data_IF_509311255384
#
_entry.id   IF_509311255384
#
_cell.length_a   1.000
_cell.length_b   1.000
_cell.length_c   1.000
_cell.angle_alpha   90.00
_cell.angle_beta   90.00
_cell.angle_gamma   90.00
#
_symmetry.space_group_name_H-M   'P 1'
#
loop_
_entity.id
_entity.type
_entity.pdbx_description
1 polymer ?
#
# COMPACT_ATOMS: atom_id res chain seq x y z
N UNK A 1 18.47 -33.54 10.60
CA UNK A 1 19.14 -33.01 9.20
C UNK A 1 18.01 -32.14 9.36
N UNK A 2 18.51 -31.09 8.47
CA UNK A 2 17.86 -29.98 8.08
C UNK A 2 17.57 -30.05 6.67
N UNK A 3 15.64 -29.85 7.11
CA UNK A 3 15.02 -30.34 5.85
C UNK A 3 15.36 -29.00 4.55
N UNK A 4 15.43 -30.04 3.61
CA UNK A 4 15.72 -28.89 2.44
C UNK A 4 14.82 -28.23 1.45
N UNK A 5 14.04 -27.62 0.99
CA UNK A 5 13.23 -26.90 0.66
C UNK A 5 13.91 -26.73 -0.82
N UNK A 6 13.18 -26.72 -2.23
CA UNK A 6 13.33 -25.92 -3.30
C UNK A 6 13.48 -24.73 -3.31
N UNK A 7 12.27 -24.08 -2.53
CA UNK A 7 11.68 -22.90 -2.77
C UNK A 7 11.59 -22.19 -1.16
N UNK A 8 12.02 -21.06 -0.78
CA UNK A 8 12.03 -20.10 0.38
C UNK A 8 11.36 -19.34 0.06
N UNK A 9 10.62 -18.95 0.72
CA UNK A 9 9.53 -17.80 0.38
C UNK A 9 9.64 -16.91 2.00
N UNK A 10 10.37 -15.76 1.67
CA UNK A 10 10.61 -14.22 2.92
C UNK A 10 9.27 -13.50 2.71
N UNK A 11 8.35 -13.80 3.70
CA UNK A 11 7.11 -12.69 3.91
C UNK A 11 5.74 -13.51 3.64
N UNK A 12 4.63 -12.91 4.43
CA UNK A 12 3.43 -13.41 3.95
C UNK A 12 2.42 -13.11 3.29
N UNK A 13 3.07 -11.85 2.74
CA UNK A 13 2.06 -10.82 2.12
C UNK A 13 1.37 -11.45 0.32
N UNK A 14 1.12 -10.53 -0.35
CA UNK A 14 0.18 -11.32 -1.61
C UNK A 14 1.28 -11.64 -2.25
N UNK A 15 2.59 -10.56 -2.94
CA UNK A 15 3.58 -11.01 -3.38
C UNK A 15 4.13 -12.63 -3.39
N UNK A 16 4.77 -12.91 -1.39
CA UNK A 16 4.90 -14.00 -1.54
C UNK A 16 3.87 -15.35 -1.48
N UNK A 17 2.74 -14.95 -1.02
CA UNK A 17 1.28 -16.28 -1.78
C UNK A 17 1.65 -16.39 -2.61
N UNK A 18 1.53 -15.60 -4.04
CA UNK A 18 1.09 -15.42 -5.33
C UNK A 18 2.70 -16.56 -5.86
N UNK A 19 3.78 -16.54 -5.17
CA UNK A 19 5.35 -17.15 -5.52
C UNK A 19 5.36 -18.37 -4.85
N UNK A 20 4.65 -18.96 -4.09
CA UNK A 20 4.22 -20.25 -3.21
C UNK A 20 3.51 -21.10 -3.70
N UNK A 21 2.51 -20.70 -3.86
CA UNK A 21 1.61 -21.25 -4.89
C UNK A 21 2.05 -21.70 -6.04
N UNK A 22 2.05 -20.79 -7.14
CA UNK A 22 3.09 -20.65 -8.25
C UNK A 22 4.12 -21.63 -8.15
N UNK A 23 5.20 -21.47 -7.41
CA UNK A 23 5.87 -22.61 -6.99
C UNK A 23 5.71 -23.84 -6.77
N UNK A 24 4.65 -23.97 -5.51
CA UNK A 24 4.02 -25.07 -5.52
C UNK A 24 3.26 -26.10 -6.41
N UNK A 25 2.41 -25.40 -7.47
CA UNK A 25 1.53 -26.03 -8.76
C UNK A 25 3.34 -26.36 -9.40
N UNK A 26 4.12 -25.75 -9.83
CA UNK A 26 5.15 -26.21 -10.45
C UNK A 26 5.87 -27.89 -9.67
N UNK A 27 5.06 -27.89 -8.69
CA UNK A 27 5.68 -29.17 -8.30
C UNK A 27 6.93 -29.05 -6.73
N UNK A 28 7.34 -27.98 -6.76
CA UNK A 28 8.15 -27.65 -5.96
C UNK A 28 8.08 -27.96 -4.48
N UNK A 29 8.92 -28.57 -3.51
CA UNK A 29 8.47 -28.25 -2.25
C UNK A 29 8.90 -26.75 -1.66
N UNK A 30 8.10 -26.09 -1.09
CA UNK A 30 7.87 -24.56 -0.40
C UNK A 30 7.80 -24.02 0.75
N UNK A 31 8.56 -23.51 1.62
CA UNK A 31 8.29 -22.93 2.74
C UNK A 31 8.09 -21.70 2.65
N UNK A 32 7.16 -21.06 3.30
CA UNK A 32 7.11 -19.39 3.71
C UNK A 32 7.20 -19.14 5.27
N UNK A 33 8.41 -18.36 5.14
CA UNK A 33 8.96 -17.98 6.73
C UNK A 33 7.65 -16.17 7.10
N UNK A 34 7.37 -16.26 7.30
CA UNK A 34 6.25 -14.84 8.17
C UNK A 34 6.28 -14.01 9.21
N UNK A 35 7.22 -13.12 9.46
CA UNK A 35 7.99 -12.72 10.92
C UNK A 35 6.88 -11.75 11.52
N UNK A 36 5.80 -11.63 11.23
CA UNK A 36 4.64 -11.40 12.23
C UNK A 36 3.62 -12.81 12.22
N UNK A 37 3.13 -12.43 13.55
CA UNK A 37 2.07 -14.04 14.17
C UNK A 37 1.62 -13.74 13.60
N UNK A 38 0.62 -14.97 13.48
CA UNK A 38 -0.91 -15.44 12.49
C UNK A 38 -1.52 -14.49 12.44
N UNK A 39 -1.67 -13.50 13.69
CA UNK A 39 -3.17 -12.62 13.89
C UNK A 39 -2.45 -11.56 12.45
N UNK A 40 -1.62 -11.41 12.54
CA UNK A 40 -1.09 -10.16 12.42
C UNK A 40 -0.01 -10.33 10.59
N UNK A 41 -0.51 -11.74 10.42
CA UNK A 41 -0.02 -12.00 9.09
C UNK A 41 -0.20 -11.22 7.74
N UNK A 42 0.75 -11.33 6.69
CA UNK A 42 0.25 -10.82 5.37
C UNK A 42 0.71 -8.80 4.96
N UNK A 43 1.44 -8.42 6.06
CA UNK A 43 2.20 -7.39 5.68
C UNK A 43 1.08 -6.59 5.45
N UNK A 44 1.62 -5.23 4.05
CA UNK A 44 0.52 -4.24 3.92
C UNK A 44 -0.77 -4.72 2.79
N UNK A 45 -0.31 -6.46 2.59
CA UNK A 45 -1.57 -6.76 1.87
C UNK A 45 -3.11 -7.14 2.70
N UNK A 46 -2.77 -7.01 4.12
CA UNK A 46 -4.09 -6.80 4.61
C UNK A 46 -4.79 -5.14 4.64
N UNK A 47 -4.11 -4.70 4.59
CA UNK A 47 -4.48 -3.38 4.33
C UNK A 47 -4.76 -2.65 2.64
N UNK A 48 -4.67 -3.24 2.07
CA UNK A 48 -5.40 -3.18 0.32
C UNK A 48 -7.14 -3.44 0.29
N UNK A 49 -7.47 -2.58 -0.67
CA UNK A 49 -8.72 -3.02 -0.77
C UNK A 49 -9.03 -3.14 -2.52
N UNK A 50 -8.11 -2.88 -3.31
CA UNK A 50 -8.50 -3.34 -4.65
C UNK A 50 -6.50 -3.37 -5.33
N UNK A 51 -6.42 -3.96 -6.70
CA UNK A 51 -5.72 -3.62 -7.28
C UNK A 51 -6.49 -2.88 -8.91
N UNK A 52 -5.07 -2.00 -9.13
CA UNK A 52 -5.09 -1.65 -10.70
C UNK A 52 -5.15 -2.85 -11.48
N UNK A 53 -5.62 -2.68 -12.30
CA UNK A 53 -5.70 -4.16 -14.03
C UNK A 53 -5.82 -2.92 -15.31
N UNK A 54 -5.38 -3.35 -16.52
CA UNK A 54 -5.49 -2.86 -17.58
C UNK A 54 -6.54 -3.77 -18.45
N UNK A 55 -7.69 -3.21 -19.17
CA UNK A 55 -9.02 -3.58 -19.70
C UNK A 55 -9.52 -2.58 -20.54
N UNK A 56 -10.05 -3.68 -21.52
CA UNK A 56 -10.48 -2.77 -22.85
C UNK A 56 -12.18 -2.50 -23.11
N UNK A 57 -13.27 -2.63 -21.60
CA UNK A 57 -14.28 -2.63 -21.75
C UNK A 57 -14.91 -2.51 -20.33
N UNK A 58 -16.12 -2.28 -19.99
CA UNK A 58 -16.49 -2.38 -18.56
C UNK A 58 -17.08 -3.83 -18.65
N UNK A 59 -16.91 -4.06 -17.39
CA UNK A 59 -17.51 -5.57 -16.93
C UNK A 59 -18.40 -5.31 -15.82
N UNK A 60 -18.68 -6.54 -14.95
CA UNK A 60 -19.53 -6.38 -14.13
C UNK A 60 -18.22 -5.60 -12.47
N UNK A 61 -17.15 -5.77 -12.46
CA UNK A 61 -16.55 -4.74 -11.83
C UNK A 61 -15.80 -3.65 -11.91
N UNK A 62 -15.77 -3.65 -12.99
CA UNK A 62 -15.20 -2.32 -13.63
C UNK A 62 -16.37 -0.89 -14.40
N UNK A 63 -16.06 -0.54 -14.32
CA UNK A 63 -16.99 0.78 -14.64
C UNK A 63 -16.93 1.28 -16.34
N UNK A 64 -15.48 0.91 -16.58
CA UNK A 64 -15.58 1.57 -18.09
C UNK A 64 -14.16 0.98 -18.34
N UNK A 65 -13.48 1.65 -19.73
CA UNK A 65 -12.15 0.69 -19.91
C UNK A 65 -10.70 1.63 -19.20
N UNK A 66 -9.90 0.95 -19.17
CA UNK A 66 -8.58 1.58 -18.66
C UNK A 66 -7.41 0.69 -19.51
N UNK A 67 -6.89 1.20 -20.74
CA UNK A 67 -6.25 0.67 -21.49
C UNK A 67 -5.08 0.46 -21.15
N UNK A 68 -3.58 -0.63 -21.89
CA UNK A 68 -2.70 -0.67 -21.53
C UNK A 68 -1.89 0.75 -21.60
N UNK A 69 -2.35 1.72 -22.79
CA UNK A 69 -1.88 2.48 -23.27
C UNK A 69 -1.82 3.74 -21.92
N UNK A 70 -2.72 3.74 -21.48
CA UNK A 70 -3.41 4.90 -20.59
C UNK A 70 -2.91 4.34 -19.16
N UNK A 71 -2.69 3.13 -19.10
CA UNK A 71 -2.24 2.94 -17.50
C UNK A 71 -0.50 2.73 -17.56
N UNK A 72 -0.23 3.03 -18.99
CA UNK A 72 1.10 3.23 -19.23
C UNK A 72 1.93 4.82 -19.03
N UNK A 73 0.92 5.57 -19.83
CA UNK A 73 1.09 6.93 -19.55
C UNK A 73 0.77 7.55 -17.88
N UNK A 74 -0.31 6.58 -17.46
CA UNK A 74 -0.62 6.94 -15.80
C UNK A 74 0.95 6.81 -15.28
N UNK A 75 1.50 6.25 -15.82
CA UNK A 75 2.58 5.21 -14.92
C UNK A 75 3.94 6.21 -14.98
N UNK A 76 4.21 6.57 -16.37
CA UNK A 76 5.44 7.46 -16.93
C UNK A 76 5.11 8.67 -16.30
N UNK A 77 3.93 9.60 -15.79
CA UNK A 77 3.83 10.46 -15.33
C UNK A 77 3.99 10.34 -13.53
N UNK A 78 3.88 9.44 -13.34
CA UNK A 78 3.77 9.20 -11.76
C UNK A 78 5.83 8.57 -11.36
N UNK A 79 5.98 7.89 -12.11
CA UNK A 79 7.84 8.00 -11.94
C UNK A 79 8.76 9.09 -12.58
N UNK A 80 8.14 10.05 -13.01
CA UNK A 80 8.88 11.02 -13.99
C UNK A 80 9.36 10.71 -14.93
N UNK A 81 9.10 9.66 -15.70
CA UNK A 81 9.55 8.77 -16.66
C UNK A 81 10.29 7.77 -16.61
N UNK A 82 10.74 7.87 -15.16
CA UNK A 82 12.06 7.16 -14.50
C UNK A 82 11.54 5.72 -14.55
N UNK A 83 11.03 4.51 -15.53
CA UNK A 83 11.25 2.76 -15.13
C UNK A 83 11.62 2.14 -16.32
N UNK A 84 11.54 0.83 -15.67
CA UNK A 84 11.93 -0.01 -17.09
C UNK A 84 10.79 0.09 -17.76
N UNK A 85 10.59 0.48 -19.09
CA UNK A 85 9.36 -0.49 -19.73
C UNK A 85 9.16 -1.57 -20.15
N UNK A 86 10.66 -2.38 -20.59
CA UNK A 86 10.11 -3.47 -20.72
C UNK A 86 9.42 -4.40 -19.46
N UNK A 87 9.94 -4.44 -18.14
CA UNK A 87 8.66 -4.51 -17.26
C UNK A 87 7.69 -3.95 -16.85
N UNK A 88 7.65 -3.02 -16.81
CA UNK A 88 6.62 -2.13 -16.39
C UNK A 88 5.27 -2.62 -17.49
N UNK A 89 5.61 -2.70 -18.69
CA UNK A 89 4.40 -3.18 -20.26
C UNK A 89 4.41 -4.22 -19.76
N UNK A 90 5.65 -5.23 -19.23
CA UNK A 90 4.66 -6.97 -19.10
C UNK A 90 3.96 -6.99 -17.88
N UNK A 91 4.34 -5.92 -16.97
CA UNK A 91 2.91 -5.84 -15.45
C UNK A 91 1.67 -5.54 -16.11
N UNK A 92 2.40 -4.12 -16.96
CA UNK A 92 0.48 -3.65 -17.34
C UNK A 92 -0.17 -4.93 -17.50
N UNK A 93 0.46 -5.65 -19.08
CA UNK A 93 -0.21 -6.71 -19.87
C UNK A 93 -0.89 -7.74 -18.81
N UNK A 94 -0.04 -8.36 -18.21
CA UNK A 94 -0.29 -9.86 -17.08
C UNK A 94 -1.73 -9.16 -16.43
N UNK A 95 -1.63 -7.78 -15.99
CA UNK A 95 -2.50 -7.64 -15.07
C UNK A 95 -4.26 -7.46 -15.40
N UNK A 96 -4.50 -7.94 -16.52
CA UNK A 96 -5.35 -8.20 -17.69
C UNK A 96 -5.76 -9.77 -17.30
N UNK A 97 -4.85 -10.65 -17.25
CA UNK A 97 -5.37 -11.90 -16.58
C UNK A 97 -4.91 -12.10 -15.21
N UNK A 98 -4.14 -11.54 -14.30
CA UNK A 98 -4.66 -12.07 -12.86
C UNK A 98 -5.62 -11.72 -12.55
N UNK A 99 -7.06 -11.03 -13.01
CA UNK A 99 -8.41 -10.81 -12.59
C UNK A 99 -8.92 -12.63 -12.06
N UNK A 100 -8.56 -12.74 -13.24
CA UNK A 100 -9.06 -14.50 -13.28
C UNK A 100 -8.32 -15.47 -12.19
N UNK A 101 -7.35 -15.28 -12.53
CA UNK A 101 -6.13 -16.17 -11.87
C UNK A 101 -6.19 -15.62 -10.22
N UNK A 102 -6.64 -15.23 -9.54
CA UNK A 102 -6.61 -14.41 -8.23
C UNK A 102 -8.03 -14.97 -7.64
N UNK A 103 -9.06 -14.99 -8.72
CA UNK A 103 -10.44 -15.93 -8.33
C UNK A 103 -10.10 -17.23 -8.30
N UNK A 104 -9.85 -18.00 -9.29
CA UNK A 104 -9.00 -19.29 -9.13
C UNK A 104 -8.61 -19.84 -7.94
N UNK A 105 -7.75 -18.66 -7.00
CA UNK A 105 -7.52 -18.86 -5.54
C UNK A 105 -8.51 -18.51 -4.37
N UNK A 106 -9.85 -18.31 -4.73
CA UNK A 106 -10.84 -18.50 -4.31
C UNK A 106 -10.84 -16.80 -3.72
N UNK A 107 -10.38 -15.99 -4.07
CA UNK A 107 -10.50 -14.28 -3.89
C UNK A 107 -11.70 -13.87 -4.41
N UNK A 108 -12.52 -13.37 -3.97
CA UNK A 108 -13.69 -12.93 -4.87
C UNK A 108 -14.04 -11.25 -4.55
N UNK A 109 -14.56 -10.95 -6.42
CA UNK A 109 -14.67 -9.26 -6.22
C UNK A 109 -15.62 -9.06 -5.81
N UNK A 110 -15.97 -7.51 -5.62
CA UNK A 110 -17.24 -7.21 -5.28
C UNK A 110 -17.93 -5.98 -6.77
N UNK A 111 -19.18 -6.14 -7.00
CA UNK A 111 -19.39 -5.46 -8.23
C UNK A 111 -18.63 -3.87 -8.06
N UNK A 112 -18.76 -3.36 -9.20
CA UNK A 112 -17.99 -2.06 -9.70
C UNK A 112 -18.69 -0.77 -8.77
N UNK A 113 -17.73 -0.27 -7.87
CA UNK A 113 -17.95 1.16 -7.53
C UNK A 113 -18.34 1.96 -8.36
N UNK A 114 -19.72 2.39 -8.43
CA UNK A 114 -19.99 3.73 -9.33
C UNK A 114 -19.88 5.01 -8.67
N UNK A 115 -20.18 6.23 -9.07
CA UNK A 115 -20.68 7.37 -8.41
C UNK A 115 -19.30 8.16 -8.67
N UNK A 116 -19.60 9.46 -7.96
CA UNK A 116 -18.49 10.79 -8.44
C UNK A 116 -17.26 10.32 -8.89
N UNK A 117 -16.72 9.21 -7.57
CA UNK A 117 -15.21 9.46 -7.19
C UNK A 117 -14.71 8.73 -8.79
N UNK A 118 -15.27 8.35 -9.49
CA UNK A 118 -15.21 6.70 -10.38
C UNK A 118 -14.35 5.68 -9.87
N UNK A 119 -14.32 5.38 -8.51
CA UNK A 119 -13.30 4.55 -8.42
C UNK A 119 -12.94 3.44 -9.00
N UNK A 120 -14.29 2.54 -9.79
CA UNK A 120 -14.47 1.44 -10.24
C UNK A 120 -13.67 1.48 -11.31
N UNK A 121 -13.16 2.27 -11.99
CA UNK A 121 -12.81 2.76 -13.84
C UNK A 121 -11.40 2.08 -13.82
N UNK A 122 -10.30 2.54 -12.63
CA UNK A 122 -9.11 2.12 -12.60
C UNK A 122 -9.06 0.48 -12.02
N UNK A 123 -9.32 0.54 -10.84
CA UNK A 123 -9.61 -0.89 -9.97
C UNK A 123 -10.75 -1.21 -9.63
N UNK A 124 -10.20 -2.99 -9.69
CA UNK A 124 -10.95 -3.47 -9.00
C UNK A 124 -11.13 -4.04 -7.54
N UNK A 125 -12.24 -3.87 -6.50
CA UNK A 125 -12.00 -4.03 -5.42
C UNK A 125 -12.26 -5.41 -5.08
N UNK A 126 -11.61 -5.91 -4.03
CA UNK A 126 -11.82 -7.39 -3.34
C UNK A 126 -12.77 -7.26 -2.48
N UNK A 127 -14.10 -7.97 -2.34
CA UNK A 127 -14.88 -8.45 -1.42
C UNK A 127 -14.42 -8.89 0.50
N UNK A 128 -14.33 -7.81 0.95
CA UNK A 128 -13.86 -8.10 2.14
C UNK A 128 -12.76 -7.69 2.20
N UNK A 129 -11.96 -6.76 1.33
CA UNK A 129 -10.92 -6.41 1.52
C UNK A 129 -9.50 -7.16 1.14
N UNK A 130 -8.46 -6.60 1.62
CA UNK A 130 -7.01 -7.15 1.90
C UNK A 130 -7.00 -8.58 2.81
N UNK A 131 -7.87 -8.65 3.56
CA UNK A 131 -7.76 -9.75 4.79
C UNK A 131 -8.38 -10.83 4.54
N UNK A 132 -9.97 -10.64 3.55
CA UNK A 132 -10.14 -11.84 2.62
C UNK A 132 -9.97 -12.43 1.76
N UNK A 133 -9.00 -11.33 0.98
CA UNK A 133 -7.95 -11.75 -0.02
C UNK A 133 -6.91 -12.93 0.37
N UNK A 134 -6.21 -12.57 1.49
CA UNK A 134 -4.64 -12.87 2.35
C UNK A 134 -5.66 -14.27 2.60
N UNK A 135 -6.78 -14.38 3.42
CA UNK A 135 -7.48 -15.67 3.93
C UNK A 135 -7.47 -16.93 2.70
N UNK A 136 -8.00 -16.16 1.57
CA UNK A 136 -8.22 -17.33 0.50
C UNK A 136 -7.27 -17.61 0.30
N UNK A 137 -5.62 -16.57 0.13
CA UNK A 137 -4.69 -17.28 -0.76
C UNK A 137 -3.97 -18.24 0.73
N UNK A 138 -4.23 -18.02 1.48
CA UNK A 138 -3.61 -18.87 2.94
C UNK A 138 -4.09 -20.47 2.59
N UNK A 139 -5.30 -20.49 2.73
CA UNK A 139 -6.32 -21.46 2.44
C UNK A 139 -6.18 -22.18 1.12
N UNK A 140 -5.80 -21.43 0.12
CA UNK A 140 -5.53 -22.36 -1.16
C UNK A 140 -3.30 -23.09 -0.68
N UNK A 141 -2.71 -22.07 -0.35
CA UNK A 141 -1.64 -22.44 -0.27
C UNK A 141 -1.13 -23.71 0.54
N UNK A 142 -1.71 -23.41 1.97
CA UNK A 142 -1.97 -24.96 2.87
C UNK A 142 -2.45 -26.23 1.84
N UNK A 143 -3.76 -25.88 0.95
CA UNK A 143 -4.50 -27.13 0.30
C UNK A 143 -3.49 -27.49 -0.02
N UNK A 144 -2.54 -27.00 -0.96
CA UNK A 144 -1.85 -27.38 -2.06
C UNK A 144 -0.54 -27.68 -1.16
N UNK A 145 -0.23 -27.93 -0.17
CA UNK A 145 0.46 -28.61 1.02
C UNK A 145 1.86 -27.60 0.80
N UNK A 146 1.67 -26.08 0.92
CA UNK A 146 2.95 -25.37 1.27
C UNK A 146 3.05 -25.24 2.65
N UNK A 147 4.37 -25.14 2.74
CA UNK A 147 4.25 -24.85 4.65
C UNK A 147 4.46 -23.73 5.12
N UNK A 148 4.28 -23.31 5.86
CA UNK A 148 3.56 -22.05 6.71
C UNK A 148 4.71 -21.61 8.15
N UNK A 149 5.58 -21.03 8.03
CA UNK A 149 5.67 -20.82 9.33
C UNK A 149 5.74 -19.24 10.14
N UNK A 150 5.39 -18.86 11.21
CA UNK A 150 4.29 -17.52 11.68
C UNK A 150 5.90 -17.35 12.81
N UNK A 151 6.53 -16.45 13.59
CA UNK A 151 6.74 -15.62 14.28
C UNK A 151 8.40 -15.85 14.09
N UNK A 152 8.69 -15.81 12.25
CA UNK A 152 9.96 -16.20 11.97
C UNK A 152 10.84 -15.15 10.88
N UNK A 153 11.54 -14.49 12.61
CA UNK A 153 12.22 -13.47 12.20
C UNK A 153 13.34 -14.35 11.37
N UNK A 154 13.80 -13.70 10.19
CA UNK A 154 15.06 -13.73 9.26
C UNK A 154 16.09 -13.04 9.46
N UNK A 155 17.22 -13.25 10.63
CA UNK A 155 18.00 -12.63 10.85
C UNK A 155 19.15 -12.32 10.06
N UNK A 156 19.59 -13.67 8.94
CA UNK A 156 20.54 -13.34 7.96
C UNK A 156 20.35 -14.17 6.59
N UNK A 157 20.87 -14.00 5.64
CA UNK A 157 20.69 -14.70 4.22
C UNK A 157 22.50 -15.52 4.18
N UNK A 158 22.63 -16.59 3.66
CA UNK A 158 23.42 -16.78 3.57
C UNK A 158 23.59 -16.67 2.24
N UNK A 159 24.43 -15.59 1.58
CA UNK A 159 24.65 -16.05 -0.27
C UNK A 159 26.13 -16.14 -0.75
N UNK A 160 26.50 -16.60 -1.11
CA UNK A 160 28.20 -17.33 -1.61
C UNK A 160 28.40 -17.52 -3.14
N UNK A 161 29.18 -16.25 -3.40
CA UNK A 161 29.64 -16.37 -4.92
C UNK A 161 28.48 -15.94 -5.79
N UNK A 162 27.84 -15.63 -5.11
CA UNK A 162 26.35 -14.54 -5.89
C UNK A 162 24.91 -16.02 -6.34
N UNK A 163 25.01 -16.95 -4.92
CA UNK A 163 23.91 -17.90 -4.79
C UNK A 163 23.43 -18.29 -3.28
N UNK A 164 22.40 -18.44 -3.60
CA UNK A 164 21.94 -18.29 -1.78
C UNK A 164 21.49 -19.99 -1.85
N UNK A 165 22.06 -19.92 -0.38
CA UNK A 165 22.08 -20.74 0.18
C UNK A 165 21.46 -21.75 1.39
N UNK A 166 21.18 -20.46 2.15
CA UNK A 166 20.32 -20.96 3.35
C UNK A 166 19.92 -19.60 4.24
N UNK A 167 18.68 -19.45 4.80
CA UNK A 167 18.46 -18.28 6.14
C UNK A 167 18.55 -18.68 7.07
N UNK A 168 19.33 -18.15 7.92
CA UNK A 168 19.11 -17.92 9.22
C UNK A 168 17.84 -17.11 10.07
N UNK A 169 17.10 -17.64 10.73
CA UNK A 169 15.91 -17.23 11.61
C UNK A 169 16.06 -17.55 13.02
N UNK A 170 15.43 -16.62 13.85
CA UNK A 170 15.22 -16.43 15.43
C UNK A 170 13.31 -16.99 15.44
N UNK A 171 13.60 -17.73 16.39
CA UNK A 171 12.02 -17.53 16.69
C UNK A 171 11.95 -17.86 18.56
N UNK A 172 10.72 -17.58 19.10
CA UNK A 172 10.71 -17.18 20.08
C UNK A 172 11.21 -18.40 20.92
N UNK A 173 10.84 -20.02 20.51
CA UNK A 173 10.96 -20.90 21.60
C UNK A 173 12.33 -21.67 20.89
N UNK A 174 12.50 -21.87 20.04
CA UNK A 174 13.67 -22.74 19.12
C UNK A 174 15.00 -21.77 19.18
N UNK A 175 15.29 -20.55 19.20
CA UNK A 175 16.25 -19.45 19.31
C UNK A 175 16.64 -19.25 17.45
N UNK A 176 17.99 -19.80 17.33
CA UNK A 176 18.97 -19.11 16.22
C UNK A 176 18.34 -20.93 15.38
N UNK A 177 18.01 -20.64 14.20
CA UNK A 177 18.32 -22.34 13.21
C UNK A 177 18.53 -21.70 12.05
N UNK A 178 19.17 -22.79 10.98
CA UNK A 178 19.36 -22.40 9.75
C UNK A 178 18.34 -23.24 8.86
N UNK A 179 17.82 -22.92 7.84
CA UNK A 179 17.25 -23.47 6.44
C UNK A 179 17.53 -23.39 5.23
N UNK A 180 17.67 -24.21 5.12
CA UNK A 180 18.54 -24.35 3.52
C UNK A 180 17.74 -24.70 2.49
N UNK A 181 17.76 -23.92 0.98
CA UNK A 181 16.85 -24.15 0.12
C UNK A 181 17.19 -23.78 -1.36
N UNK A 182 17.10 -24.21 -2.10
CA UNK A 182 17.28 -24.13 -3.77
C UNK A 182 17.42 -22.66 -4.48
N UNK A 183 16.05 -22.14 -3.80
CA UNK A 183 16.18 -20.38 -4.51
C UNK A 183 15.26 -19.92 -3.02
N UNK A 184 15.51 -18.52 -3.20
CA UNK A 184 14.97 -17.71 -2.59
C UNK A 184 14.06 -16.91 -3.44
N UNK A 185 12.77 -16.55 -2.59
CA UNK A 185 12.20 -15.05 -2.95
C UNK A 185 11.92 -14.56 -1.95
N UNK A 186 12.80 -13.27 -2.18
CA UNK A 186 12.56 -12.12 -1.23
C UNK A 186 11.26 -11.38 -1.16
N UNK A 187 10.35 -11.52 -0.39
CA UNK A 187 9.04 -10.75 -0.66
C UNK A 187 8.36 -10.39 0.77
N UNK A 188 9.41 -9.80 1.42
CA UNK A 188 9.00 -9.32 2.59
C UNK A 188 8.53 -7.53 2.70
N UNK A 189 7.79 -7.04 1.61
CA UNK A 189 7.51 -5.95 1.98
C UNK A 189 8.46 -4.73 1.45
N UNK A 190 8.41 -3.82 2.00
CA UNK A 190 9.27 -2.44 1.90
C UNK A 190 9.39 -2.23 3.67
N UNK A 191 10.37 -0.81 3.79
CA UNK A 191 10.47 -0.28 5.14
C UNK A 191 9.63 0.90 5.70
N UNK A 192 8.15 0.83 5.17
CA UNK A 192 7.31 2.13 5.84
C UNK A 192 7.09 1.76 7.56
N UNK A 193 7.36 1.15 8.08
CA UNK A 193 7.42 0.90 9.35
C UNK A 193 8.43 1.29 10.15
N UNK A 194 9.69 1.43 9.02
CA UNK A 194 10.66 1.91 9.58
C UNK A 194 11.02 3.47 9.60
N UNK A 195 10.78 3.74 10.76
CA UNK A 195 10.49 5.71 10.84
C UNK A 195 11.79 5.89 11.08
N UNK A 196 12.35 5.40 11.44
CA UNK A 196 14.58 6.08 11.31
C UNK A 196 15.56 5.29 10.22
N UNK A 197 14.14 4.74 9.30
CA UNK A 197 15.26 4.34 7.64
C UNK A 197 14.85 5.67 6.70
N UNK A 198 12.94 5.78 7.66
CA UNK A 198 12.35 6.69 6.26
C UNK A 198 12.92 8.51 6.84
N UNK A 199 13.48 8.57 7.79
CA UNK A 199 13.94 9.76 8.22
C UNK A 199 15.67 10.18 7.15
N UNK A 200 16.20 9.17 6.77
CA UNK A 200 17.16 9.05 6.13
C UNK A 200 16.82 10.05 4.86
N UNK A 201 15.69 9.66 4.33
CA UNK A 201 14.70 10.26 2.95
C UNK A 201 13.70 11.33 2.66
N UNK A 202 13.51 11.28 4.18
CA UNK A 202 12.46 12.76 4.52
C UNK A 202 12.61 13.51 5.47
N UNK A 203 13.72 13.50 6.22
CA UNK A 203 14.09 13.81 7.52
C UNK A 203 13.16 13.91 8.49
N UNK A 204 13.25 14.72 9.32
CA UNK A 204 12.67 14.78 10.94
C UNK A 204 10.82 14.85 10.33
N UNK A 205 10.33 15.13 9.69
CA UNK A 205 8.93 14.92 9.03
C UNK A 205 8.90 13.93 9.38
N UNK A 206 9.34 12.77 8.85
CA UNK A 206 8.79 11.09 8.89
C UNK A 206 8.37 11.12 10.79
N UNK A 207 8.62 11.56 11.71
CA UNK A 207 8.16 11.37 12.74
C UNK A 207 6.83 11.03 12.86
N UNK A 208 6.02 12.62 12.15
CA UNK A 208 4.25 13.08 12.03
C UNK A 208 3.73 12.28 11.50
N UNK A 209 4.77 10.95 10.48
CA UNK A 209 3.93 9.96 9.10
C UNK A 209 3.48 9.47 10.42
N UNK A 210 1.57 9.18 9.91
CA UNK A 210 1.01 7.84 10.25
C UNK A 210 0.84 6.39 9.40
N UNK A 211 1.33 5.56 9.42
CA UNK A 211 2.06 4.07 8.64
C UNK A 211 0.40 3.56 9.10
N UNK A 212 -0.69 4.10 7.71
CA UNK A 212 -1.27 3.23 7.88
C UNK A 212 -1.67 1.67 7.78
N UNK A 213 -0.23 1.31 7.21
CA UNK A 213 -0.14 0.15 7.45
C UNK A 213 0.77 -0.85 8.67
N UNK A 214 0.83 -2.32 8.52
CA UNK A 214 1.36 -2.78 9.65
C UNK A 214 2.60 -2.43 10.35
N UNK A 215 2.96 -2.91 11.76
CA UNK A 215 4.23 -2.19 12.51
C UNK A 215 5.55 -3.39 11.95
N UNK A 216 5.19 -4.11 10.95
CA UNK A 216 5.95 -5.05 10.52
C UNK A 216 6.69 -5.37 9.58
N UNK A 217 6.24 -4.53 8.38
CA UNK A 217 7.19 -3.85 7.11
C UNK A 217 8.15 -2.95 7.67
N UNK A 218 9.52 -3.22 8.10
CA UNK A 218 10.48 -2.82 8.70
C UNK A 218 11.63 -3.09 7.58
N UNK A 219 11.65 -3.45 6.22
CA UNK A 219 12.66 -3.58 5.36
C UNK A 219 14.14 -4.23 6.14
N UNK A 220 13.58 -5.25 7.08
CA UNK A 220 15.10 -5.94 7.18
C UNK A 220 15.65 -6.46 5.97
N UNK A 221 14.58 -7.46 4.96
CA UNK A 221 15.09 -8.13 4.42
C UNK A 221 15.82 -7.63 2.74
N UNK A 222 15.50 -6.17 3.03
CA UNK A 222 15.94 -5.32 1.76
C UNK A 222 17.15 -4.97 2.14
N UNK A 223 17.14 -4.50 3.15
CA UNK A 223 18.47 -4.17 4.09
C UNK A 223 19.75 -5.64 4.25
N UNK A 224 19.35 -6.31 4.54
CA UNK A 224 20.45 -7.41 4.27
C UNK A 224 20.59 -7.70 2.77
N UNK A 225 19.81 -7.68 1.87
CA UNK A 225 19.97 -7.85 0.57
C UNK A 225 20.77 -6.81 -0.12
N UNK A 226 21.00 -5.37 0.32
CA UNK A 226 21.39 -3.64 -0.38
C UNK A 226 23.03 -4.41 0.65
N UNK A 227 23.04 -5.09 2.24
CA UNK A 227 24.41 -5.02 2.45
C UNK A 227 25.37 -6.18 2.18
N UNK A 228 24.20 -6.92 1.44
CA UNK A 228 25.41 -8.32 0.41
C UNK A 228 25.57 -7.74 -1.46
N UNK A 229 25.66 -6.29 -1.37
CA UNK A 229 25.82 -5.64 -2.22
C UNK A 229 24.40 -6.29 -3.81
N UNK A 230 23.74 -6.32 -3.50
CA UNK A 230 22.33 -6.51 -4.57
C UNK A 230 22.28 -4.67 -5.07
N UNK A 231 22.24 -4.70 -6.60
CA UNK A 231 21.88 -3.33 -6.75
C UNK A 231 20.29 -2.81 -6.10
N UNK A 232 20.45 -1.48 -5.58
CA UNK A 232 19.60 -0.77 -5.81
C UNK A 232 18.92 -0.26 -6.74
N UNK A 233 17.37 -0.41 -6.56
CA UNK A 233 16.49 0.22 -8.17
C UNK A 233 15.73 1.20 -7.51
N UNK A 234 15.20 2.17 -7.77
CA UNK A 234 13.95 2.77 -7.67
C UNK A 234 14.85 4.15 -6.81
N UNK A 235 13.37 4.77 -6.53
CA UNK A 235 14.06 6.37 -5.54
C UNK A 235 13.33 6.37 -4.02
N UNK A 236 13.76 5.99 -3.48
CA UNK A 236 13.50 5.94 -1.76
C UNK A 236 12.34 7.22 -1.40
N UNK A 237 12.60 7.81 -2.19
CA UNK A 237 11.80 9.17 -1.81
C UNK A 237 10.11 9.20 -2.50
N UNK A 238 10.55 8.62 -3.31
CA UNK A 238 8.67 8.14 -3.47
C UNK A 238 8.30 6.95 -2.88
N UNK A 239 6.73 7.47 -2.34
CA UNK A 239 6.19 6.47 -2.09
C UNK A 239 4.74 6.34 -1.95
N UNK A 240 3.63 5.67 -2.03
CA UNK A 240 2.15 5.71 -1.59
C UNK A 240 1.73 6.42 -0.77
N UNK A 241 1.68 7.81 -0.20
CA UNK A 241 1.11 8.39 0.29
C UNK A 241 -0.24 8.99 0.34
N UNK A 242 -1.24 8.90 1.08
CA UNK A 242 -2.11 9.09 1.31
C UNK A 242 -2.70 10.16 2.23
N UNK A 243 -3.16 11.10 2.13
CA UNK A 243 -4.12 12.21 3.18
C UNK A 243 -4.40 11.19 4.19
N UNK A 244 -4.59 10.96 5.74
CA UNK A 244 -4.62 10.31 6.37
C UNK A 244 -5.43 11.24 7.50
N UNK A 245 -6.53 10.61 8.52
CA UNK A 245 -6.85 11.52 9.68
C UNK A 245 -5.58 11.67 10.65
N UNK A 246 -5.53 12.61 11.14
CA UNK A 246 -4.19 12.78 12.06
C UNK A 246 -4.87 12.71 13.57
N UNK A 247 -6.11 11.73 13.78
CA UNK A 247 -6.53 11.30 14.76
C UNK A 247 -6.10 9.86 14.97
N UNK A 248 -5.98 9.06 13.37
CA UNK A 248 -5.10 7.66 13.31
C UNK A 248 -4.15 7.57 14.41
N UNK A 249 -4.04 5.75 14.34
CA UNK A 249 -3.25 5.77 15.44
C UNK A 249 -1.58 5.56 14.25
N UNK A 250 -0.86 5.71 14.83
CA UNK A 250 0.23 5.69 14.67
C UNK A 250 1.18 4.40 13.36
N UNK A 251 0.39 3.44 13.93
CA UNK A 251 0.16 2.14 12.53
C UNK A 251 -0.82 1.08 13.10
N UNK A 252 -1.24 0.50 11.49
CA UNK A 252 -2.15 -0.26 11.19
C UNK A 252 -3.51 0.46 11.46
N UNK A 253 -3.83 1.91 11.18
CA UNK A 253 -4.80 2.54 11.32
C UNK A 253 -5.54 2.04 10.08
N UNK A 254 -5.31 1.43 9.34
CA UNK A 254 -5.93 0.61 7.63
C UNK A 254 -6.57 1.45 6.93
N UNK A 255 -6.99 1.35 5.83
CA UNK A 255 -8.07 1.80 4.56
C UNK A 255 -9.56 2.93 4.85
N UNK A 256 -9.71 2.83 6.04
CA UNK A 256 -10.63 3.44 6.83
C UNK A 256 -10.08 4.88 7.34
N UNK A 257 -8.97 5.18 7.78
CA UNK A 257 -8.34 6.14 7.79
C UNK A 257 -8.16 7.51 6.73
N UNK A 258 -8.09 6.86 5.19
CA UNK A 258 -7.77 7.45 4.42
C UNK A 258 -8.99 8.85 4.26
N UNK A 259 -8.83 9.66 3.82
CA UNK A 259 -9.68 10.63 3.10
C UNK A 259 -9.82 10.90 2.05
N UNK A 260 -11.29 10.51 0.88
CA UNK A 260 -12.02 10.64 0.03
C UNK A 260 -12.08 11.99 -0.40
N UNK A 261 -12.38 12.42 0.68
CA UNK A 261 -13.06 14.14 0.65
C UNK A 261 -12.64 15.07 0.35
N UNK A 262 -10.82 15.17 -0.36
CA UNK A 262 -9.96 15.75 -0.99
C UNK A 262 -10.66 16.62 -2.15
N UNK A 263 -10.98 15.71 -3.22
CA UNK A 263 -11.84 16.33 -4.15
C UNK A 263 -13.21 17.03 -4.00
N UNK A 264 -13.71 17.67 -2.89
CA UNK A 264 -15.13 17.49 -2.79
C UNK A 264 -15.31 18.99 -1.89
N UNK A 265 -13.78 19.47 -1.65
CA UNK A 265 -13.25 20.80 -1.27
C UNK A 265 -11.97 21.40 -1.44
N UNK A 266 -11.92 22.29 -0.71
CA UNK A 266 -10.17 22.70 -0.85
C UNK A 266 -9.42 22.10 0.54
N UNK A 267 -7.78 22.13 0.16
CA UNK A 267 -6.97 21.52 1.01
C UNK A 267 -6.34 22.87 1.50
N UNK A 268 -6.63 23.40 3.03
CA UNK A 268 -5.50 24.32 3.11
C UNK A 268 -4.33 23.92 4.23
N UNK A 269 -3.58 24.32 4.20
CA UNK A 269 -2.42 24.39 5.67
C UNK A 269 -2.78 24.91 7.40
N UNK A 270 -2.13 25.71 7.80
CA UNK A 270 -1.96 25.76 9.05
C UNK A 270 -1.79 27.53 9.03
N UNK A 271 -1.66 28.04 8.20
CA UNK A 271 -2.03 29.46 7.74
C UNK A 271 -2.80 29.74 6.80
N UNK A 272 -4.36 28.53 6.84
CA UNK A 272 -5.02 28.90 6.20
C UNK A 272 -4.62 28.86 4.26
N UNK A 273 -3.50 28.42 3.77
CA UNK A 273 -3.47 28.61 2.39
C UNK A 273 -3.52 27.62 2.06
N UNK A 274 -4.17 27.62 0.48
CA UNK A 274 -4.43 26.57 -0.49
C UNK A 274 -3.00 26.21 -0.80
N UNK A 275 -2.38 24.80 -1.26
CA UNK A 275 -0.86 24.62 -1.56
C UNK A 275 -0.85 23.45 -3.01
N UNK A 276 -2.18 23.36 -3.74
CA UNK A 276 -2.31 22.44 -4.16
C UNK A 276 -4.12 22.03 -5.40
N UNK A 277 -3.76 21.62 -6.39
CA UNK A 277 -5.03 22.01 -6.80
C UNK A 277 -5.94 20.43 -6.92
N UNK A 278 -6.75 20.33 -5.65
CA UNK A 278 -7.51 19.16 -5.47
C UNK A 278 -8.48 17.99 -6.49
N UNK A 279 -8.57 19.38 -8.06
CA UNK A 279 -9.24 18.72 -8.93
C UNK A 279 -8.73 18.25 -10.26
N UNK A 280 -6.72 18.19 -9.76
CA UNK A 280 -6.09 18.14 -11.35
C UNK A 280 -6.34 17.23 -12.14
N UNK A 281 -6.82 15.67 -11.58
CA UNK A 281 -7.54 14.50 -11.95
C UNK A 281 -8.61 13.86 -11.44
N UNK A 282 -8.71 12.25 -12.43
CA UNK A 282 -10.27 11.61 -11.51
C UNK A 282 -8.91 10.94 -10.59
N UNK A 283 -9.71 11.24 -8.92
CA UNK A 283 -9.27 11.00 -7.97
C UNK A 283 -8.62 9.85 -8.11
N UNK A 284 -8.80 8.66 -8.54
CA UNK A 284 -8.31 6.99 -8.13
C UNK A 284 -6.81 7.24 -9.06
N UNK A 285 -6.46 7.82 -9.71
CA UNK A 285 -4.77 8.45 -9.89
C UNK A 285 -4.19 9.30 -9.08
N UNK A 286 -4.64 10.11 -8.65
CA UNK A 286 -4.39 11.11 -8.34
C UNK A 286 -4.19 10.93 -6.81
N UNK A 287 -5.23 10.39 -5.81
CA UNK A 287 -5.00 10.07 -4.23
C UNK A 287 -3.92 10.31 -3.51
N UNK A 288 -2.99 9.40 -4.11
CA UNK A 288 -1.84 8.76 -3.34
C UNK A 288 -0.31 9.88 -3.45
N UNK A 289 -0.72 11.02 -4.01
CA UNK A 289 0.10 12.06 -4.01
C UNK A 289 -0.15 12.86 -2.78
N UNK A 290 -1.37 13.05 -2.21
CA UNK A 290 -1.26 13.83 -1.46
C UNK A 290 -1.12 13.94 0.16
N UNK A 291 -0.37 12.66 0.61
CA UNK A 291 0.43 12.38 1.71
C UNK A 291 1.77 13.69 1.44
N UNK A 292 2.77 13.04 0.62
CA UNK A 292 3.63 13.77 0.43
C UNK A 292 3.51 15.31 0.12
N UNK A 293 2.24 16.17 -0.25
CA UNK A 293 2.30 17.34 0.00
C UNK A 293 1.47 17.75 1.25
N UNK A 294 1.04 17.06 1.99
CA UNK A 294 1.00 17.45 3.82
C UNK A 294 2.32 17.35 4.14
N UNK A 295 3.06 16.29 3.65
CA UNK A 295 4.24 16.04 4.36
C UNK A 295 4.80 17.54 4.38
N UNK A 296 4.91 18.37 3.15
CA UNK A 296 5.72 19.12 2.64
C UNK A 296 5.07 20.84 3.69
N UNK A 297 4.16 20.40 4.32
CA UNK A 297 3.25 21.47 4.80
C UNK A 297 3.85 21.63 6.49
N UNK A 298 4.08 23.10 6.72
CA UNK A 298 4.06 23.53 8.46
C UNK A 298 3.74 22.37 8.98
N UNK A 299 4.36 21.81 10.04
CA UNK A 299 3.98 20.78 11.02
C UNK A 299 3.44 19.00 10.40
N UNK A 300 3.18 19.37 9.31
CA UNK A 300 3.10 18.21 8.23
C UNK A 300 1.34 17.58 8.76
N UNK A 301 0.61 18.92 8.58
CA UNK A 301 -0.69 18.90 8.62
C UNK A 301 -1.22 19.82 7.74
N UNK A 302 -2.33 19.41 7.09
CA UNK A 302 -3.26 20.08 6.49
C UNK A 302 -4.85 19.68 7.04
N UNK A 303 -5.83 20.64 6.67
CA UNK A 303 -7.28 20.74 6.84
C UNK A 303 -8.30 20.73 5.55
N UNK A 304 -8.71 19.80 5.44
CA UNK A 304 -9.91 19.25 3.95
C UNK A 304 -11.14 20.01 4.65
N UNK A 305 -11.54 21.22 3.51
CA UNK A 305 -12.69 22.36 4.00
C UNK A 305 -13.52 21.90 3.42
N UNK A 306 -14.86 21.45 3.08
CA UNK A 306 -16.00 21.78 2.62
C UNK A 306 -17.14 21.64 3.30
N UNK A 307 -18.50 21.82 2.64
CA UNK A 307 -19.60 22.17 3.22
C UNK A 307 -20.80 20.68 3.09
N UNK A 308 -21.70 20.81 3.86
CA UNK A 308 -22.53 20.04 3.83
C UNK A 308 -23.29 19.25 3.12
N UNK A 309 -23.24 20.10 2.09
CA UNK A 309 -23.84 19.46 0.13
C UNK A 309 -23.36 18.02 -0.11
N UNK A 310 -21.93 18.25 0.28
CA UNK A 310 -21.01 17.34 -0.25
C UNK A 310 -20.61 16.00 0.64
N UNK A 311 -21.42 15.85 2.18
CA UNK A 311 -20.84 15.12 2.76
C UNK A 311 -21.51 13.38 2.59
N UNK A 312 -22.41 13.54 1.48
CA UNK A 312 -22.55 11.97 1.07
C UNK A 312 -22.33 11.80 0.05
N UNK A 313 -21.51 12.58 -0.80
CA UNK A 313 -20.63 12.24 -2.02
C UNK A 313 -19.29 11.30 -1.36
N UNK A 314 -19.10 10.81 -0.74
CA UNK A 314 -17.53 9.94 -0.57
C UNK A 314 -18.09 9.16 0.75
N UNK A 315 -17.06 8.39 1.09
CA UNK A 315 -17.40 7.26 2.20
C UNK A 315 -17.12 7.97 3.45
N UNK A 316 -17.89 7.75 4.35
CA UNK A 316 -17.58 7.64 5.76
C UNK A 316 -16.49 7.84 6.38
N UNK A 317 -15.73 9.06 7.16
CA UNK A 317 -14.91 8.84 7.47
C UNK A 317 -15.08 7.89 9.22
N UNK A 318 -13.44 7.54 9.58
CA UNK A 318 -13.86 7.01 10.75
C UNK A 318 -14.19 8.07 12.26
N UNK A 319 -13.66 8.91 11.90
CA UNK A 319 -14.01 9.97 12.61
C UNK A 319 -15.06 10.98 12.34
N UNK A 320 -15.60 11.35 12.72
CA UNK A 320 -16.80 12.71 12.24
C UNK A 320 -15.81 13.67 12.11
N UNK A 321 -16.27 14.36 10.97
CA UNK A 321 -15.95 15.78 10.80
C UNK A 321 -16.01 17.06 12.18
N UNK A 322 -15.20 17.78 11.79
CA UNK A 322 -15.28 19.08 12.98
C UNK A 322 -16.11 19.73 12.09
N UNK A 323 -17.22 20.26 12.70
CA UNK A 323 -18.66 21.21 12.02
C UNK A 323 -18.27 22.45 12.69
N UNK A 324 -18.55 23.60 12.18
CA UNK A 324 -18.81 24.76 12.03
C UNK A 324 -20.09 25.61 11.03
N UNK A 325 -21.36 26.54 11.99
CA UNK A 325 -22.06 26.83 10.98
C UNK A 325 -21.56 28.16 10.15
N UNK A 326 -20.10 28.59 10.41
CA UNK A 326 -19.76 29.89 9.52
C UNK A 326 -18.08 29.11 9.50
N UNK A 327 -17.42 30.29 8.50
CA UNK A 327 -16.09 29.41 7.99
C UNK A 327 -15.51 29.98 9.72
N UNK A 328 -15.88 30.93 10.13
CA UNK A 328 -14.99 31.39 11.34
C UNK A 328 -15.33 30.87 12.38
N UNK A 329 -16.19 30.29 12.68
CA UNK A 329 -15.98 29.03 13.56
C UNK A 329 -15.76 28.06 13.65
N UNK A 330 -15.52 27.75 12.15
CA UNK A 330 -15.26 26.34 11.80
C UNK A 330 -13.29 26.48 12.40
N UNK A 331 -12.56 27.58 11.83
CA UNK A 331 -11.28 28.15 11.87
C UNK A 331 -10.80 28.62 13.21
N UNK A 332 -11.89 28.69 13.92
CA UNK A 332 -11.66 28.86 16.17
C UNK A 332 -11.87 27.53 16.22
N UNK A 333 -12.48 26.36 15.52
CA UNK A 333 -12.50 25.23 16.03
C UNK A 333 -10.95 24.12 15.57
N UNK A 334 -10.63 24.51 14.94
CA UNK A 334 -9.52 24.04 14.19
C UNK A 334 -7.93 24.93 14.81
N UNK A 335 -8.02 26.04 15.07
CA UNK A 335 -6.80 26.64 15.62
C UNK A 335 -6.40 28.08 14.62
N UNK A 336 -7.17 27.82 13.82
CA UNK A 336 -6.48 28.17 12.39
C UNK A 336 -6.72 30.13 12.50
N UNK A 337 -6.19 31.25 11.69
CA UNK A 337 -7.01 32.19 11.53
C UNK A 337 -8.40 32.47 10.80
N UNK A 338 -9.47 32.80 11.13
CA UNK A 338 -10.70 32.80 10.57
C UNK A 338 -10.75 34.35 9.43
N UNK A 339 -9.76 35.09 9.74
CA UNK A 339 -9.70 36.27 8.26
C UNK A 339 -9.03 35.43 7.32
N UNK A 340 -8.12 34.94 7.12
CA UNK A 340 -7.30 34.29 6.28
C UNK A 340 -7.76 32.89 5.67
N UNK A 341 -8.61 32.49 6.71
CA UNK A 341 -9.70 31.02 6.36
C UNK A 341 -10.50 31.51 4.93
N UNK A 342 -11.49 32.98 5.72
CA UNK A 342 -12.62 33.31 5.08
C UNK A 342 -12.08 33.92 3.98
N UNK A 343 -10.59 34.52 4.02
CA UNK A 343 -9.80 34.75 2.15
C UNK A 343 -10.08 33.69 1.70
N UNK A 344 -9.46 32.79 1.90
CA UNK A 344 -9.14 31.51 0.43
C UNK A 344 -10.31 31.13 0.34
N UNK A 345 -11.23 30.80 0.97
CA UNK A 345 -12.62 30.25 0.59
C UNK A 345 -13.43 31.26 -0.36
N UNK A 346 -13.25 32.33 -0.13
CA UNK A 346 -13.73 33.46 -0.34
C UNK A 346 -13.03 33.31 -2.37
N UNK A 347 -11.83 33.17 -2.21
CA UNK A 347 -11.15 33.29 -3.09
C UNK A 347 -11.12 32.23 -4.12
N UNK A 348 -11.61 30.91 -3.59
CA UNK A 348 -11.71 29.78 -4.58
C UNK A 348 -13.35 30.26 -4.71
N UNK A 349 -14.41 30.28 -4.02
CA UNK A 349 -15.55 30.40 -4.87
C UNK A 349 -15.57 31.65 -5.48
#
# INVERSE_FOLDING_TARGET
MSSKYDVLVIGGGNAALCAAISARRGGASVLVLEGAPKFYRGGNTRHTRNMRCAHDAATEILTGPYTEDEFWEDLLRVTGGQTDEVLARHMIRESKDILNWIVEQGVRWQPSLGGTLSLGRTNSFFLGGGRAMLNALYLTAEKLGVDVEYDAEVTDLVIKDGMFLAARLKRPIDGETEIRATSLVAAAGGFEANIEWLKQYWGEAADNFLIRGTPYNRGSILKMLLDKGVQEVGDPTQCHAVAIDARAPKFDGGIITRHDSVVFGIVVNKHSQRFYDEGEDIWPKRYAIWGRLVAAQPDQIAYIIFDSTVVTSFMPTLFPPIAGQTVAELAGKLELDPVALEKTVTEFN
#
